data_IF_481332506286
#
_entry.id   IF_481332506286
#
_cell.length_a   1.000
_cell.length_b   1.000
_cell.length_c   1.000
_cell.angle_alpha   90.00
_cell.angle_beta   90.00
_cell.angle_gamma   90.00
#
_symmetry.space_group_name_H-M   'P 1'
#
loop_
_entity.id
_entity.type
_entity.pdbx_description
1 polymer ?
#
# COMPACT_ATOMS: atom_id res chain seq x y z
N UNK A 1 15.76 25.73 6.34
CA UNK A 1 14.80 24.07 7.04
C UNK A 1 13.35 24.00 7.32
N UNK A 2 12.48 23.77 6.09
CA UNK A 2 11.39 23.56 6.54
C UNK A 2 11.04 22.09 7.30
N UNK A 3 10.47 22.59 8.42
CA UNK A 3 9.75 21.34 9.35
C UNK A 3 8.23 21.23 8.94
N UNK A 4 7.92 19.90 8.00
CA UNK A 4 6.52 20.16 8.17
C UNK A 4 6.03 18.76 9.46
N UNK A 5 4.62 19.12 9.87
CA UNK A 5 4.42 18.63 10.88
C UNK A 5 2.82 18.62 10.91
N UNK A 6 2.30 17.40 10.13
CA UNK A 6 0.90 16.91 9.88
C UNK A 6 -0.04 17.42 11.23
N UNK A 7 0.60 16.79 12.48
CA UNK A 7 0.12 16.74 13.71
C UNK A 7 -0.44 18.12 14.12
N UNK A 8 -0.29 19.33 13.38
CA UNK A 8 -0.33 20.70 14.11
C UNK A 8 -1.63 21.04 13.20
N UNK A 9 -2.13 19.93 12.33
CA UNK A 9 -3.60 20.07 11.43
C UNK A 9 -4.75 19.17 11.25
N UNK A 10 -3.97 17.93 11.41
CA UNK A 10 -4.76 17.02 11.27
C UNK A 10 -4.43 15.73 12.95
N UNK A 11 -5.86 14.76 12.71
CA UNK A 11 -5.94 14.06 14.28
C UNK A 11 -5.58 12.47 13.34
N UNK A 12 -5.03 11.94 14.25
CA UNK A 12 -4.66 10.66 14.10
C UNK A 12 -5.88 9.52 14.04
N UNK A 13 -6.54 8.48 13.38
CA UNK A 13 -7.51 7.79 13.22
C UNK A 13 -7.20 6.98 14.72
N UNK A 14 -8.00 5.97 15.20
CA UNK A 14 -8.56 5.50 16.37
C UNK A 14 -8.33 3.89 16.09
N UNK A 15 -9.20 3.37 14.90
CA UNK A 15 -9.36 2.24 14.43
C UNK A 15 -9.12 1.93 12.83
N UNK A 16 -8.94 0.48 12.89
CA UNK A 16 -8.51 -0.19 11.73
C UNK A 16 -9.41 -0.65 10.66
N UNK A 17 -9.58 0.10 9.23
CA UNK A 17 -10.27 -0.08 8.36
C UNK A 17 -10.37 -1.90 7.65
N UNK A 18 -10.96 -2.40 7.85
CA UNK A 18 -10.52 -3.44 6.77
C UNK A 18 -12.19 -4.13 7.26
N UNK A 19 -12.66 -4.36 5.74
CA UNK A 19 -14.24 -4.57 5.55
C UNK A 19 -14.55 -5.25 4.12
N UNK A 20 -15.47 -5.96 4.43
CA UNK A 20 -16.05 -7.30 2.87
C UNK A 20 -16.59 -6.26 2.02
N UNK A 21 -15.96 -6.65 0.77
CA UNK A 21 -16.27 -5.62 -0.86
C UNK A 21 -17.03 -6.91 -1.64
N UNK A 22 -17.29 -6.31 -2.94
CA UNK A 22 -18.00 -7.52 -3.46
C UNK A 22 -16.82 -8.15 -4.52
N UNK A 23 -15.63 -7.47 -3.70
CA UNK A 23 -14.14 -7.53 -4.74
C UNK A 23 -13.35 -8.42 -3.52
N UNK A 24 -13.69 -8.61 -2.58
CA UNK A 24 -12.79 -9.32 -1.58
C UNK A 24 -12.47 -8.74 -0.35
N UNK A 25 -11.92 -8.92 0.76
CA UNK A 25 -11.62 -8.06 1.89
C UNK A 25 -10.78 -6.79 1.68
N UNK A 26 -11.17 -5.79 2.13
CA UNK A 26 -9.96 -4.88 1.50
C UNK A 26 -9.85 -4.20 2.72
N UNK A 27 -8.69 -3.44 3.24
CA UNK A 27 -7.99 -2.85 3.99
C UNK A 27 -7.56 -1.32 3.54
N UNK A 28 -7.39 -0.49 4.33
CA UNK A 28 -7.30 1.08 3.96
C UNK A 28 -6.01 1.49 4.49
N UNK A 29 -5.13 1.78 4.27
CA UNK A 29 -3.70 2.24 4.94
C UNK A 29 -3.47 4.11 4.10
N UNK A 30 -3.27 4.93 4.53
CA UNK A 30 -2.93 6.11 4.08
C UNK A 30 -1.53 6.51 4.25
N UNK A 31 -0.71 6.72 3.43
CA UNK A 31 0.32 7.43 3.10
C UNK A 31 1.85 7.03 3.91
N UNK A 32 2.01 7.64 5.03
CA UNK A 32 2.64 7.13 5.96
C UNK A 32 2.36 6.38 6.50
N UNK A 33 1.33 5.99 6.95
CA UNK A 33 1.04 4.45 7.30
C UNK A 33 2.32 3.32 6.62
N UNK A 34 2.61 3.68 5.57
CA UNK A 34 3.40 2.35 4.61
C UNK A 34 4.91 2.21 5.83
N UNK A 35 5.33 3.16 6.59
CA UNK A 35 6.50 2.92 7.24
C UNK A 35 6.26 1.94 8.76
N UNK A 36 5.01 1.33 8.54
CA UNK A 36 4.71 0.66 9.83
C UNK A 36 4.11 -0.41 9.62
N UNK A 37 5.15 -1.98 9.42
CA UNK A 37 4.52 -2.66 9.29
C UNK A 37 3.50 -3.40 9.84
N UNK A 38 4.05 -2.97 11.23
CA UNK A 38 2.83 -4.02 12.15
C UNK A 38 1.00 -3.35 12.02
N UNK A 39 1.32 -2.11 11.35
CA UNK A 39 -0.12 -1.98 10.96
C UNK A 39 -0.76 -3.08 9.89
N UNK A 40 -0.21 -3.27 8.94
CA UNK A 40 -0.31 -4.35 7.95
C UNK A 40 -0.64 -5.46 8.54
N UNK A 41 0.21 -5.75 9.49
CA UNK A 41 -0.15 -6.86 10.00
C UNK A 41 -0.98 -7.40 10.93
N UNK A 42 -1.47 -6.14 11.50
CA UNK A 42 -3.06 -5.91 11.98
C UNK A 42 -4.08 -6.46 10.91
N UNK A 43 -4.16 -5.86 10.10
CA UNK A 43 -4.78 -6.38 8.87
C UNK A 43 -4.84 -7.71 7.97
N UNK A 44 -3.68 -7.94 8.00
CA UNK A 44 -3.25 -9.50 7.69
C UNK A 44 -3.99 -10.51 8.28
N UNK A 45 -3.94 -10.33 10.13
CA UNK A 45 -4.46 -11.08 11.28
C UNK A 45 -6.32 -10.85 10.89
N UNK A 46 -6.83 -9.46 9.95
CA UNK A 46 -7.85 -10.11 9.80
C UNK A 46 -8.73 -10.51 8.54
N UNK A 47 -7.77 -10.79 8.21
CA UNK A 47 -7.84 -11.53 6.79
C UNK A 47 -7.90 -10.73 5.30
N UNK A 48 -6.77 -9.82 5.50
CA UNK A 48 -7.09 -8.79 4.34
C UNK A 48 -6.55 -9.61 3.03
N UNK A 49 -7.47 -9.06 1.96
CA UNK A 49 -7.18 -9.72 0.52
C UNK A 49 -6.33 -8.45 -0.70
N UNK A 50 -7.13 -7.54 -0.17
CA UNK A 50 -6.49 -6.35 -1.12
C UNK A 50 -5.83 -5.26 0.07
N UNK A 51 -5.01 -4.17 -0.05
CA UNK A 51 -4.78 -3.19 0.70
C UNK A 51 -4.87 -1.87 -0.26
N UNK A 52 -5.45 -0.71 -0.18
CA UNK A 52 -5.72 0.38 -0.73
C UNK A 52 -4.72 1.35 0.12
N UNK A 53 -3.80 1.59 -0.59
CA UNK A 53 -2.79 2.76 0.07
C UNK A 53 -2.89 3.95 -0.84
N UNK A 54 -3.82 4.88 -0.75
CA UNK A 54 -3.70 6.44 -1.23
C UNK A 54 -2.88 7.22 -0.38
N UNK A 55 -2.23 7.98 -1.23
CA UNK A 55 -0.90 8.46 -1.00
C UNK A 55 -0.37 9.94 -1.54
N UNK A 56 0.51 10.62 -0.83
CA UNK A 56 0.69 11.80 -1.73
C UNK A 56 2.73 12.20 -0.96
N UNK A 57 3.33 10.84 -1.78
CA UNK A 57 4.88 10.67 -1.16
C UNK A 57 5.25 11.95 -2.00
N UNK A 58 6.21 12.34 -1.36
CA UNK A 58 7.48 13.91 -1.64
C UNK A 58 8.44 12.65 -2.84
N UNK A 59 8.64 13.72 -3.67
CA UNK A 59 9.41 13.17 -4.70
C UNK A 59 10.49 12.63 -4.23
N UNK A 60 11.79 12.99 -3.26
CA UNK A 60 12.80 12.52 -2.84
C UNK A 60 12.72 11.21 -1.84
N UNK A 61 11.59 10.98 -0.93
CA UNK A 61 11.40 9.75 -0.58
C UNK A 61 10.99 9.08 -1.23
N UNK A 62 9.79 9.43 -2.26
CA UNK A 62 9.30 8.64 -3.42
C UNK A 62 10.23 7.58 -4.09
N UNK A 63 11.21 8.40 -4.68
CA UNK A 63 12.54 7.43 -5.47
C UNK A 63 12.90 6.51 -4.62
N UNK A 64 13.49 6.86 -3.47
CA UNK A 64 13.57 5.61 -2.80
C UNK A 64 12.89 4.85 -1.63
N UNK A 65 11.50 5.04 -1.62
CA UNK A 65 10.88 4.00 -0.14
C UNK A 65 10.09 3.58 -1.21
N UNK A 66 9.22 4.46 -2.32
CA UNK A 66 7.36 4.01 -2.80
C UNK A 66 7.76 2.49 -2.80
N UNK A 67 7.88 1.83 -4.26
CA UNK A 67 8.20 0.59 -4.70
C UNK A 67 8.50 -0.22 -3.80
N UNK A 68 9.57 0.24 -3.18
CA UNK A 68 10.49 -0.84 -2.19
C UNK A 68 8.87 -1.00 -0.96
N UNK A 69 8.41 -0.41 -0.30
CA UNK A 69 7.88 -0.19 0.92
C UNK A 69 6.25 -1.09 0.45
N UNK A 70 5.97 -0.87 -0.81
CA UNK A 70 4.36 -1.11 -1.25
C UNK A 70 4.58 -2.34 -1.52
N UNK A 71 5.80 -3.11 -2.26
CA UNK A 71 6.27 -4.49 -1.99
C UNK A 71 6.50 -5.05 -1.49
N UNK A 72 6.89 -4.45 -0.43
CA UNK A 72 7.56 -5.19 1.29
C UNK A 72 6.11 -5.63 1.72
N UNK A 73 4.89 -4.66 1.76
CA UNK A 73 3.50 -4.61 2.03
C UNK A 73 2.79 -5.77 1.31
N UNK A 74 3.07 -6.22 0.13
CA UNK A 74 2.28 -7.15 -0.81
C UNK A 74 3.06 -8.54 -0.08
N UNK A 75 4.09 -8.87 -0.33
CA UNK A 75 4.86 -9.99 -0.24
C UNK A 75 4.63 -10.21 1.39
N UNK A 76 5.15 -9.59 2.44
CA UNK A 76 5.07 -10.29 3.57
C UNK A 76 3.32 -10.54 4.12
N UNK A 77 2.42 -10.05 3.40
CA UNK A 77 1.01 -9.93 3.52
C UNK A 77 0.38 -11.04 2.92
N UNK A 78 0.95 -11.39 1.75
CA UNK A 78 0.53 -12.08 0.30
C UNK A 78 -0.82 -11.63 0.58
N UNK A 79 -0.62 -10.11 -0.31
CA UNK A 79 -2.47 -9.72 -0.50
C UNK A 79 -1.66 -8.74 -1.82
N UNK A 80 -3.08 -8.50 -2.40
CA UNK A 80 -2.61 -7.13 -3.74
C UNK A 80 -2.30 -6.11 -2.89
N UNK A 81 -1.57 -4.66 -3.33
CA UNK A 81 -1.76 -3.45 -3.28
C UNK A 81 -1.89 -2.77 -4.35
N UNK A 82 -3.27 -1.75 -3.70
CA UNK A 82 -3.48 -1.17 -4.95
C UNK A 82 -3.12 0.69 -4.25
N UNK A 83 -1.64 1.14 -4.67
CA UNK A 83 -0.99 2.70 -4.37
C UNK A 83 -1.74 3.70 -5.24
N UNK A 84 -2.70 4.29 -5.46
CA UNK A 84 -3.08 5.75 -6.17
C UNK A 84 -1.88 6.57 -5.46
N UNK A 85 -1.27 7.53 -6.27
CA UNK A 85 -0.19 8.48 -5.50
C UNK A 85 -0.30 9.50 -6.24
N UNK A 86 0.05 10.60 -5.77
CA UNK A 86 -0.31 12.53 -6.03
C UNK A 86 1.10 12.04 -6.89
N UNK A 87 1.46 12.83 -8.49
CA UNK A 87 2.32 13.34 -8.89
C UNK A 87 2.13 14.26 -9.20
N UNK A 88 3.62 14.92 -9.96
CA UNK A 88 4.10 16.09 -10.34
C UNK A 88 3.89 17.20 -9.16
N UNK A 89 3.84 18.58 -9.30
CA UNK A 89 3.59 19.92 -8.81
C UNK A 89 2.71 20.45 -8.66
N UNK A 90 2.31 20.79 -7.16
CA UNK A 90 1.45 21.12 -6.39
C UNK A 90 1.57 22.97 -6.44
N UNK A 91 0.40 23.75 -6.31
CA UNK A 91 0.34 25.19 -6.20
C UNK A 91 1.12 25.64 -5.14
N UNK A 92 1.12 24.90 -4.18
CA UNK A 92 2.39 25.42 -3.06
C UNK A 92 3.60 24.76 -3.05
N UNK A 93 4.13 24.82 -3.94
CA UNK A 93 5.36 24.34 -4.63
C UNK A 93 5.74 22.60 -4.00
N UNK A 94 4.88 22.11 -3.30
CA UNK A 94 5.52 21.12 -2.70
C UNK A 94 5.84 19.72 -4.52
N UNK A 95 6.71 18.97 -4.72
CA UNK A 95 6.88 17.83 -5.82
C UNK A 95 6.05 16.74 -4.89
N UNK A 96 5.56 15.41 -5.62
CA UNK A 96 5.18 14.24 -5.47
C UNK A 96 5.22 13.48 -6.31
N UNK A 97 5.95 12.02 -5.73
CA UNK A 97 6.41 11.23 -6.99
C UNK A 97 5.87 10.50 -7.67
N UNK A 98 4.15 10.42 -7.97
CA UNK A 98 3.36 9.59 -8.86
C UNK A 98 3.95 7.81 -8.39
N UNK A 99 3.65 7.83 -9.81
CA UNK A 99 4.19 5.99 -9.06
C UNK A 99 2.60 5.73 -9.05
N UNK A 100 2.04 5.97 -8.86
CA UNK A 100 0.66 5.27 -8.52
C UNK A 100 0.86 3.60 -9.21
N UNK A 101 0.29 2.73 -8.70
CA UNK A 101 0.99 1.31 -8.91
C UNK A 101 -0.33 0.12 -8.56
N UNK A 102 -0.27 -1.18 -8.93
CA UNK A 102 -0.96 -2.37 -8.66
C UNK A 102 0.33 -3.29 -8.16
N UNK A 103 0.31 -4.24 -7.44
CA UNK A 103 0.78 -5.14 -7.40
C UNK A 103 0.50 -6.25 -6.77
N UNK A 104 1.11 -7.08 -6.81
CA UNK A 104 0.43 -8.69 -6.77
C UNK A 104 0.59 -9.67 -5.31
N UNK A 105 0.40 -10.20 -5.07
CA UNK A 105 0.67 -11.19 -3.61
C UNK A 105 2.18 -11.48 -3.40
N UNK A 106 2.60 -11.51 -5.11
CA UNK A 106 4.43 -11.76 -5.01
C UNK A 106 5.18 -10.82 -5.24
N UNK A 107 4.85 -9.68 -5.06
CA UNK A 107 5.37 -8.56 -5.27
C UNK A 107 5.95 -7.89 -6.35
N UNK A 108 4.87 -8.33 -7.56
CA UNK A 108 5.16 -8.18 -9.05
C UNK A 108 4.18 -7.49 -9.00
N UNK A 109 4.97 -5.71 -9.62
CA UNK A 109 4.61 -4.92 -10.18
C UNK A 109 3.95 -5.08 -11.40
N UNK A 110 2.34 -4.99 -11.52
CA UNK A 110 1.20 -5.21 -12.46
C UNK A 110 0.89 -4.02 -13.28
N UNK A 111 1.03 -2.92 -13.09
CA UNK A 111 0.99 -1.85 -13.69
C UNK A 111 1.62 -0.78 -12.93
N UNK A 112 2.03 0.77 -13.32
CA UNK A 112 2.43 1.56 -12.74
C UNK A 112 2.85 3.07 -13.33
N UNK A 113 1.86 4.02 -13.30
CA UNK A 113 2.15 5.38 -13.95
C UNK A 113 2.76 5.85 -13.33
N UNK A 114 3.59 6.45 -13.80
CA UNK A 114 5.07 7.68 -13.04
C UNK A 114 4.43 9.05 -12.68
N UNK A 115 3.75 9.55 -13.46
CA UNK A 115 3.82 11.54 -13.06
C UNK A 115 2.71 11.77 -14.04
N UNK A 116 1.85 12.70 -13.74
CA UNK A 116 0.95 13.45 -14.19
C UNK A 116 -0.67 12.92 -14.23
N UNK A 117 -1.90 13.45 -14.96
CA UNK A 117 -3.02 12.98 -15.04
C UNK A 117 -2.63 11.58 -15.83
N UNK A 118 -3.59 10.26 -15.34
CA UNK A 118 -3.47 9.08 -15.53
C UNK A 118 -3.82 7.95 -14.67
N UNK A 119 -4.21 6.65 -15.33
CA UNK A 119 -4.78 5.48 -14.19
C UNK A 119 -3.56 4.31 -14.49
N UNK A 120 -3.66 3.19 -13.81
CA UNK A 120 -3.47 1.97 -13.88
C UNK A 120 -4.27 1.34 -13.85
N UNK A 121 -4.40 0.25 -14.27
CA UNK A 121 -5.01 -0.76 -14.62
C UNK A 121 -4.28 -2.38 -14.81
N UNK A 122 -4.89 -3.17 -13.48
CA UNK A 122 -4.44 -4.83 -13.37
C UNK A 122 -5.48 -5.87 -13.04
N UNK A 123 -5.80 -7.30 -13.77
CA UNK A 123 -6.49 -7.68 -12.85
C UNK A 123 -6.39 -8.34 -11.36
N UNK A 124 -7.44 -8.34 -10.64
CA UNK A 124 -7.00 -9.04 -9.30
C UNK A 124 -7.38 -10.41 -9.34
N UNK A 125 -6.42 -10.95 -9.74
CA UNK A 125 -6.67 -12.77 -9.31
C UNK A 125 -6.89 -13.74 -8.14
N UNK A 126 -8.07 -13.39 -7.57
CA UNK A 126 -8.00 -14.29 -6.62
C UNK A 126 -7.83 -15.76 -6.51
N UNK A 127 -7.84 -16.26 -7.14
CA UNK A 127 -6.95 -18.05 -7.28
C UNK A 127 -5.60 -17.71 -7.29
N UNK A 128 -4.89 -16.65 -8.04
CA UNK A 128 -3.52 -16.72 -7.78
C UNK A 128 -3.16 -16.62 -6.26
N UNK A 129 -3.74 -15.65 -5.89
CA UNK A 129 -3.71 -15.31 -4.39
C UNK A 129 -3.57 -16.38 -3.44
N UNK A 130 -4.85 -17.40 -3.61
CA UNK A 130 -4.87 -18.69 -2.78
C UNK A 130 -3.84 -19.35 -3.22
N UNK A 131 -3.56 -19.73 -4.29
CA UNK A 131 -2.46 -20.62 -4.76
C UNK A 131 -1.14 -20.23 -4.16
N UNK A 132 -0.92 -18.58 -4.06
CA UNK A 132 0.45 -18.56 -3.28
C UNK A 132 0.23 -18.62 -1.46
N UNK A 133 -1.05 -18.17 -1.28
CA UNK A 133 -1.30 -18.27 0.24
C UNK A 133 -0.68 -19.94 0.67
N UNK A 134 -1.49 -20.65 -0.49
CA UNK A 134 -1.36 -22.22 -0.32
C UNK A 134 0.08 -22.64 -0.32
N UNK A 135 0.67 -22.62 -1.53
CA UNK A 135 2.00 -22.97 -2.06
C UNK A 135 2.80 -22.75 -1.00
N UNK A 136 2.81 -21.05 -0.47
CA UNK A 136 3.70 -20.68 0.80
C UNK A 136 3.02 -19.88 2.01
N UNK A 137 2.74 -21.26 3.16
CA UNK A 137 1.48 -20.30 4.25
C UNK A 137 2.61 -19.78 5.06
N UNK A 138 3.11 -18.47 4.65
CA UNK A 138 3.67 -17.84 5.94
C UNK A 138 3.05 -16.92 6.49
N UNK A 139 1.55 -16.85 6.33
CA UNK A 139 0.84 -16.55 6.91
C UNK A 139 0.11 -17.19 8.49
N UNK A 140 0.52 -18.28 8.51
CA UNK A 140 0.27 -19.26 9.35
C UNK A 140 1.20 -20.13 10.44
N UNK A 141 2.82 -19.67 9.67
CA UNK A 141 4.16 -19.95 10.21
C UNK A 141 4.49 -19.22 11.25
N UNK A 142 3.87 -18.13 11.55
CA UNK A 142 4.34 -16.94 11.96
C UNK A 142 4.42 -17.20 13.76
N UNK A 143 5.80 -17.80 14.37
CA UNK A 143 6.21 -17.71 15.24
C UNK A 143 7.34 -16.87 15.95
N UNK A 144 7.60 -15.79 17.12
CA UNK A 144 8.44 -15.08 17.35
C UNK A 144 9.34 -15.63 18.27
N UNK A 145 9.13 -16.53 18.87
CA UNK A 145 9.64 -17.76 19.73
C UNK A 145 9.74 -19.00 19.65
#
# INVERSE_FOLDING_TARGET
>A
DEVYRESDSIEPGTELLVFDTPFGKLGIAVCYDLRFPEFFRKMSKKGVEILVVPSAFTAETGAAHWELLLRARAVENLCYVIAPNQGGFHINGRKTFGHSMIIDPWGVVLDCYKTGGGYVLAEIDCERMEKVRGAFPVLSHRRFF
#
